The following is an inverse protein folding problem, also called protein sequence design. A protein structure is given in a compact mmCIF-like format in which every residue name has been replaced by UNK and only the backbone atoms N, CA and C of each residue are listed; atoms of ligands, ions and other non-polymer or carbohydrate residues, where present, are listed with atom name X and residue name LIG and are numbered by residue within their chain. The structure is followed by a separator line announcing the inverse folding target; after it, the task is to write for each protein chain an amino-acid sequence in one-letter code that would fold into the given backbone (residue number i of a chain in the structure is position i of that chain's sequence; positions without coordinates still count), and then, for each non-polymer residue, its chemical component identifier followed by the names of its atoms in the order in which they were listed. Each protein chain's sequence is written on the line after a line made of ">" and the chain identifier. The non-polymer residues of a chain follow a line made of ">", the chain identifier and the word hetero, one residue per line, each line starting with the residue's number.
data_IF_403221127046
#
_entry.id   IF_403221127046
#
_cell.length_a   1.000
_cell.length_b   1.000
_cell.length_c   1.000
_cell.angle_alpha   90.00
_cell.angle_beta   90.00
_cell.angle_gamma   90.00
#
_symmetry.space_group_name_H-M   'P 1'
#
loop_
_entity.id
_entity.type
_entity.pdbx_description
1 polymer ?
#
# COMPACT_ATOMS: atom_id res chain seq x y z
N UNK A 1 3.66 11.40 -6.23
CA UNK A 1 2.10 11.08 -5.87
C UNK A 1 1.72 10.51 -4.31
N UNK A 2 1.18 11.15 -3.57
CA UNK A 2 0.06 10.29 -2.00
C UNK A 2 -0.47 9.08 -2.73
N UNK A 3 -0.22 7.51 -2.03
CA UNK A 3 -1.09 6.79 -2.44
C UNK A 3 -2.08 7.06 -1.19
N UNK A 4 -3.23 7.12 -1.70
CA UNK A 4 -4.38 7.14 -0.47
C UNK A 4 -4.67 5.59 -0.38
N UNK A 5 -4.43 4.95 0.41
CA UNK A 5 -4.89 3.40 0.72
C UNK A 5 -6.18 3.42 1.22
N UNK A 6 -7.17 3.35 1.28
CA UNK A 6 -8.57 2.91 1.78
C UNK A 6 -8.86 2.03 2.47
N UNK A 7 -9.10 1.90 3.63
CA UNK A 7 -9.85 0.82 4.59
C UNK A 7 -10.90 0.15 2.87
N UNK A 8 -10.25 -1.18 2.95
CA UNK A 8 -11.30 -2.02 2.26
C UNK A 8 -13.24 -2.15 2.93
N UNK A 9 -13.73 -0.49 2.23
CA UNK A 9 -15.08 -1.03 2.53
C UNK A 9 -15.30 -1.77 0.72
N UNK A 10 -16.72 -2.45 1.12
CA UNK A 10 -17.66 -3.21 -0.23
C UNK A 10 -18.17 -2.08 -0.85
N UNK A 11 -17.82 -0.71 -0.88
CA UNK A 11 -18.07 0.48 -1.96
C UNK A 11 -16.84 -0.20 -3.30
N UNK A 12 -17.50 -0.50 -3.87
CA UNK A 12 -17.07 -0.83 -5.61
C UNK A 12 -16.74 0.58 -6.45
N UNK A 13 -17.50 1.75 -5.75
CA UNK A 13 -17.35 2.89 -6.49
C UNK A 13 -16.84 4.39 -5.57
N UNK A 14 -15.74 4.42 -6.06
CA UNK A 14 -14.54 4.80 -5.63
C UNK A 14 -14.09 6.15 -6.89
N UNK A 15 -15.29 6.57 -7.04
CA UNK A 15 -14.88 8.20 -8.34
C UNK A 15 -15.51 9.38 -7.35
N UNK A 16 -15.41 9.16 -5.60
CA UNK A 16 -14.86 10.45 -5.04
C UNK A 16 -13.63 11.05 -4.94
N UNK A 17 -12.53 10.23 -5.76
CA UNK A 17 -11.28 11.17 -5.10
C UNK A 17 -10.79 10.91 -6.67
N UNK A 18 -9.60 11.63 -7.20
CA UNK A 18 -8.82 11.32 -8.40
C UNK A 18 -6.66 11.46 -7.75
N UNK A 19 -6.53 10.95 -9.25
CA UNK A 19 -5.10 11.82 -8.89
C UNK A 19 -5.08 12.70 -9.46
N UNK A 20 -5.31 13.26 -10.29
CA UNK A 20 -5.63 14.73 -11.29
C UNK A 20 -5.32 16.06 -10.32
N UNK A 21 -4.61 16.89 -10.10
CA UNK A 21 -4.50 18.45 -9.01
C UNK A 21 -5.08 18.56 -10.03
N UNK A 22 -5.78 18.75 -11.18
CA UNK A 22 -6.48 19.53 -11.66
C UNK A 22 -8.07 19.90 -11.85
N UNK A 23 -8.37 18.32 -10.65
CA UNK A 23 -9.43 18.06 -10.84
C UNK A 23 -10.24 18.53 -9.55
N UNK A 24 -9.33 19.92 -8.91
CA UNK A 24 -10.01 19.88 -7.53
C UNK A 24 -10.06 18.83 -6.06
N UNK A 25 -9.95 17.48 -7.04
CA UNK A 25 -10.38 15.88 -6.11
C UNK A 25 -9.15 15.58 -6.15
N UNK A 26 -7.71 16.01 -6.03
CA UNK A 26 -6.47 15.30 -6.11
C UNK A 26 -6.02 15.44 -4.85
N UNK A 27 -4.83 14.67 -4.67
CA UNK A 27 -4.04 14.08 -3.73
C UNK A 27 -3.70 15.46 -2.38
N UNK A 28 -3.69 16.35 -3.08
CA UNK A 28 -3.71 17.83 -1.97
C UNK A 28 -4.79 17.79 -1.22
N UNK A 29 -5.99 17.51 -1.62
CA UNK A 29 -7.46 18.49 -1.48
C UNK A 29 -7.86 16.56 -0.62
N UNK A 30 -7.42 15.14 -0.87
CA UNK A 30 -8.08 14.25 0.04
C UNK A 30 -8.80 14.18 1.13
N UNK A 31 -7.76 14.94 2.10
CA UNK A 31 -8.41 15.09 3.57
C UNK A 31 -9.94 16.11 3.38
N UNK A 32 -10.00 17.00 2.59
CA UNK A 32 -11.07 17.70 2.41
C UNK A 32 -12.16 17.66 1.72
N UNK A 33 -12.10 16.50 1.37
CA UNK A 33 -13.71 15.80 0.51
C UNK A 33 -14.36 14.75 1.25
N UNK A 34 -13.51 14.23 2.15
CA UNK A 34 -14.53 13.08 3.08
C UNK A 34 -13.64 13.73 4.71
N UNK A 35 -14.72 13.91 5.54
CA UNK A 35 -14.15 14.03 6.76
C UNK A 35 -13.65 12.53 7.64
N UNK A 36 -13.71 11.34 6.89
CA UNK A 36 -13.55 10.31 7.83
C UNK A 36 -11.82 9.93 6.39
N UNK A 37 -11.62 11.39 5.69
CA UNK A 37 -10.30 10.98 5.39
C UNK A 37 -9.34 12.13 5.54
N UNK A 38 -9.89 12.91 7.01
CA UNK A 38 -8.25 13.95 7.78
C UNK A 38 -7.10 13.47 7.83
N UNK A 39 -6.75 12.37 7.86
CA UNK A 39 -5.34 11.66 8.64
C UNK A 39 -4.71 12.28 6.93
N UNK A 40 -5.26 12.01 5.55
CA UNK A 40 -3.93 12.16 4.59
C UNK A 40 -3.55 14.52 4.41
N UNK A 41 -4.68 14.98 5.15
CA UNK A 41 -4.27 16.16 5.41
C UNK A 41 -3.68 16.51 6.71
N UNK A 42 -3.89 15.72 7.63
CA UNK A 42 -3.30 16.27 9.11
C UNK A 42 -2.28 15.16 9.93
N UNK A 43 -2.10 13.98 8.86
CA UNK A 43 -1.30 12.58 9.52
C UNK A 43 0.10 13.47 9.13
N UNK A 44 1.23 12.87 10.48
CA UNK A 44 2.33 13.03 10.64
C UNK A 44 3.43 11.70 10.31
N UNK A 45 2.73 10.72 9.91
CA UNK A 45 3.00 9.76 9.14
C UNK A 45 2.58 8.95 8.02
N UNK A 46 2.56 9.93 7.31
CA UNK A 46 1.70 9.23 5.70
C UNK A 46 2.87 8.64 5.08
N UNK A 47 2.15 7.98 3.63
CA UNK A 47 3.14 7.52 3.20
C UNK A 47 2.72 8.01 1.56
N UNK A 48 3.77 7.86 0.44
CA UNK A 48 4.77 7.71 -0.02
C UNK A 48 5.69 8.35 0.85
N UNK A 49 7.18 8.05 0.76
CA UNK A 49 8.16 8.38 1.38
C UNK A 49 9.30 8.35 0.52
N UNK A 50 10.11 9.30 0.23
CA UNK A 50 11.44 9.46 -0.43
C UNK A 50 12.54 8.28 1.10
N UNK A 51 13.13 6.94 0.60
CA UNK A 51 14.01 6.55 0.85
C UNK A 51 14.90 6.72 0.25
N UNK A 52 16.11 7.32 1.37
CA UNK A 52 16.99 8.00 1.51
C UNK A 52 18.43 6.92 2.47
N UNK A 53 19.31 7.13 1.60
CA UNK A 53 20.20 6.00 1.60
C UNK A 53 21.05 6.35 3.07
N UNK A 54 21.18 8.00 3.11
CA UNK A 54 22.43 8.28 4.05
C UNK A 54 21.81 8.61 5.53
N UNK A 55 19.98 8.44 5.51
CA UNK A 55 19.54 8.96 7.12
C UNK A 55 18.98 7.19 7.25
N UNK A 56 18.80 5.76 7.01
CA UNK A 56 18.52 4.71 7.46
C UNK A 56 19.41 4.46 8.65
N UNK A 57 18.91 3.73 9.01
CA UNK A 57 19.36 2.88 10.03
C UNK A 57 19.91 1.23 9.72
N UNK A 58 20.52 0.79 10.29
CA UNK A 58 21.44 -0.82 9.56
C UNK A 58 21.06 -1.36 10.61
N UNK A 59 19.87 -2.16 10.50
CA UNK A 59 19.34 -3.17 11.60
C UNK A 59 19.63 -4.49 11.79
N UNK A 60 20.92 -5.20 11.95
CA UNK A 60 20.66 -6.15 11.49
C UNK A 60 20.71 -7.34 12.01
N UNK A 61 20.06 -7.41 13.03
CA UNK A 61 19.29 -8.19 14.09
C UNK A 61 17.81 -8.95 13.04
N UNK A 62 17.17 -7.53 12.44
CA UNK A 62 15.79 -7.79 11.60
C UNK A 62 15.83 -9.33 10.95
N UNK A 63 17.49 -9.34 10.49
CA UNK A 63 17.53 -10.69 9.67
C UNK A 63 16.38 -10.62 7.95
N UNK A 64 16.57 -11.37 7.82
CA UNK A 64 15.96 -11.97 6.09
C UNK A 64 14.85 -11.62 6.45
N UNK A 65 13.52 -11.13 5.95
CA UNK A 65 11.96 -11.25 5.72
C UNK A 65 11.38 -12.89 5.61
N UNK A 66 10.91 -13.44 6.42
CA UNK A 66 10.94 -14.60 6.38
C UNK A 66 9.20 -14.76 5.88
N UNK A 67 8.81 -15.52 4.94
CA UNK A 67 7.82 -15.33 3.90
C UNK A 67 7.64 -16.66 3.55
N UNK A 68 6.53 -17.57 3.52
CA UNK A 68 5.90 -18.27 3.23
C UNK A 68 4.84 -18.34 2.42
N UNK A 69 4.75 -18.37 1.03
CA UNK A 69 3.51 -18.07 0.02
C UNK A 69 3.50 -19.42 -0.77
N UNK A 70 2.07 -19.20 -0.57
CA UNK A 70 1.40 -20.83 -1.55
C UNK A 70 0.26 -20.47 -2.66
N UNK A 71 0.55 -21.29 -3.45
CA UNK A 71 -0.61 -21.21 -4.80
C UNK A 71 -1.54 -21.27 -4.33
N UNK A 72 -3.04 -20.01 -4.40
CA UNK A 72 -4.16 -20.15 -3.85
C UNK A 72 -4.89 -19.34 -5.17
N UNK A 73 -6.49 -19.91 -4.71
CA UNK A 73 -6.98 -18.86 -6.39
C UNK A 73 -7.04 -17.49 -5.74
N UNK A 74 -7.09 -16.77 -6.91
CA UNK A 74 -7.85 -15.27 -7.07
C UNK A 74 -8.73 -14.78 -7.58
N UNK A 75 -9.27 -12.99 -7.37
CA UNK A 75 -9.52 -12.33 -8.68
C UNK A 75 -8.67 -11.31 -8.77
N UNK A 76 -8.77 -10.58 -9.86
CA UNK A 76 -8.57 -9.70 -10.16
C UNK A 76 -9.05 -8.74 -10.53
N UNK A 77 -9.33 -7.64 -10.01
CA UNK A 77 -10.40 -6.15 -10.54
C UNK A 77 -9.66 -5.03 -10.61
N UNK A 78 -10.10 -3.94 -12.14
CA UNK A 78 -10.02 -2.87 -11.98
C UNK A 78 -10.91 -1.87 -10.98
N UNK A 79 -10.19 -1.41 -10.21
CA UNK A 79 -10.93 -0.43 -8.95
C UNK A 79 -11.31 0.68 -9.29
N UNK A 80 -10.74 0.91 -10.79
CA UNK A 80 -10.80 2.54 -11.38
C UNK A 80 -9.54 3.81 -11.38
N UNK A 81 -9.13 3.05 -10.34
CA UNK A 81 -7.57 3.38 -9.51
C UNK A 81 -6.68 2.85 -9.54
N UNK A 82 -6.81 1.59 -9.78
CA UNK A 82 -5.25 0.72 -9.48
C UNK A 82 -5.99 -0.71 -10.23
N UNK A 83 -5.40 -1.37 -10.71
CA UNK A 83 -5.48 -3.06 -10.70
C UNK A 83 -4.90 -3.65 -9.73
N UNK A 84 -6.27 -4.28 -8.99
CA UNK A 84 -5.54 -5.34 -7.60
C UNK A 84 -5.91 -6.64 -8.04
N UNK A 85 -5.47 -7.81 -7.31
CA UNK A 85 -5.39 -8.96 -7.23
C UNK A 85 -5.93 -9.49 -5.57
N UNK A 86 -6.91 -10.09 -5.44
CA UNK A 86 -7.27 -10.42 -4.43
C UNK A 86 -7.62 -11.53 -4.03
N UNK A 87 -6.99 -12.38 -2.96
CA UNK A 87 -6.92 -13.73 -3.03
C UNK A 87 -8.16 -14.52 -2.20
N UNK A 88 -8.35 -15.76 -2.71
CA UNK A 88 -10.14 -16.36 -2.38
C UNK A 88 -9.32 -17.19 -1.07
N UNK A 89 -8.58 -17.57 -1.02
CA UNK A 89 -8.00 -19.06 -0.54
C UNK A 89 -6.71 -18.71 0.29
N UNK A 90 -6.05 -19.12 1.38
CA UNK A 90 -4.38 -18.85 1.83
C UNK A 90 -3.51 -18.89 1.17
N UNK A 91 -3.34 -17.21 0.61
CA UNK A 91 -1.64 -17.34 -0.55
C UNK A 91 -0.55 -17.60 0.86
N UNK A 92 -1.01 -17.83 1.89
CA UNK A 92 0.07 -17.67 2.97
C UNK A 92 0.53 -16.35 3.35
N UNK A 93 1.89 -16.40 4.22
CA UNK A 93 2.02 -15.26 5.19
C UNK A 93 2.88 -14.99 4.99
N UNK A 94 3.70 -13.69 5.96
CA UNK A 94 4.82 -13.24 6.76
C UNK A 94 5.02 -13.34 7.96
N UNK A 95 5.93 -13.09 8.27
CA UNK A 95 6.65 -13.57 9.86
C UNK A 95 7.37 -12.38 10.29
N UNK A 96 6.66 -10.98 11.42
CA UNK A 96 7.29 -10.24 11.83
C UNK A 96 7.62 -9.87 12.92
N UNK A 97 8.72 -10.26 13.73
CA UNK A 97 9.06 -10.69 15.30
C UNK A 97 7.63 -11.71 15.87
N UNK A 98 7.77 -12.51 15.48
CA UNK A 98 7.07 -13.60 15.63
C UNK A 98 5.69 -13.64 15.56
N UNK A 99 5.16 -12.47 14.84
CA UNK A 99 3.66 -12.43 14.42
C UNK A 99 3.50 -12.44 13.17
N UNK A 100 2.56 -13.47 12.81
CA UNK A 100 2.10 -13.77 11.24
C UNK A 100 1.12 -12.59 10.76
N UNK A 101 1.13 -12.35 9.29
CA UNK A 101 0.50 -11.57 8.65
C UNK A 101 0.11 -12.28 7.05
N UNK A 102 -1.01 -12.97 7.23
CA UNK A 102 -1.92 -13.24 6.06
C UNK A 102 -1.45 -12.42 5.20
N UNK A 103 -1.47 -12.80 4.09
CA UNK A 103 -1.36 -12.38 2.45
C UNK A 103 -2.84 -11.94 2.31
N UNK A 104 -3.49 -10.63 1.78
CA UNK A 104 -4.51 -10.59 1.28
C UNK A 104 -4.56 -9.72 0.17
N UNK A 105 -4.19 -9.17 -0.15
CA UNK A 105 -4.21 -8.54 -1.47
C UNK A 105 -3.02 -7.82 -2.18
N UNK A 106 -3.03 -7.78 -3.49
CA UNK A 106 -1.70 -7.11 -4.16
C UNK A 106 -2.44 -5.98 -5.59
N UNK A 107 -1.67 -4.60 -5.24
CA UNK A 107 -1.86 -3.84 -6.66
C UNK A 107 -0.68 -3.03 -6.74
N UNK A 108 -1.15 -2.58 -8.04
CA UNK A 108 -0.19 -1.88 -8.63
C UNK A 108 -0.29 -0.23 -9.10
N UNK A 109 1.13 0.51 -8.85
CA UNK A 109 1.02 1.71 -8.91
C UNK A 109 2.08 2.09 -10.20
N UNK A 110 1.50 2.73 -11.05
CA UNK A 110 2.24 3.19 -12.03
C UNK A 110 2.33 4.76 -12.38
N UNK A 111 3.23 5.76 -11.68
CA UNK A 111 4.62 5.34 -11.58
C UNK A 111 4.88 4.81 -10.19
N UNK A 112 5.91 4.64 -9.38
CA UNK A 112 6.31 4.54 -8.11
C UNK A 112 5.97 5.35 -7.31
N UNK A 113 4.85 5.11 -6.50
CA UNK A 113 4.72 6.09 -5.09
C UNK A 113 5.78 6.66 -4.48
N UNK A 114 6.85 5.66 -3.49
CA UNK A 114 7.93 5.91 -3.14
C UNK A 114 8.81 6.21 -4.11
N UNK A 115 10.12 6.79 -3.42
CA UNK A 115 11.34 7.18 -4.77
C UNK A 115 12.59 6.60 -3.50
N UNK A 116 13.41 5.91 -4.37
CA UNK A 116 14.75 5.61 -3.46
C UNK A 116 16.09 6.78 -4.16
N UNK A 117 16.45 7.23 -3.00
CA UNK A 117 17.33 8.73 -3.63
C UNK A 117 16.76 9.60 -4.58
N UNK A 118 15.41 10.63 -4.29
CA UNK A 118 14.94 10.85 -5.63
C UNK A 118 14.08 10.76 -6.70
N UNK A 119 14.58 9.26 -6.93
CA UNK A 119 14.60 8.10 -7.97
C UNK A 119 13.11 7.32 -7.69
N UNK A 120 12.42 7.93 -8.93
CA UNK A 120 11.67 7.17 -9.05
C UNK A 120 11.17 5.94 -10.02
N UNK A 121 10.42 4.69 -10.06
CA UNK A 121 10.51 3.61 -11.08
C UNK A 121 9.18 3.48 -11.83
N UNK A 122 9.45 2.94 -12.59
CA UNK A 122 8.26 2.82 -13.76
C UNK A 122 6.81 1.94 -13.04
N UNK A 123 6.98 0.99 -12.04
CA UNK A 123 6.05 0.14 -11.80
C UNK A 123 6.36 0.15 -10.09
N UNK A 124 5.35 0.14 -9.33
CA UNK A 124 5.32 -0.11 -8.08
C UNK A 124 3.81 -1.56 -7.32
N UNK A 125 5.00 -2.04 -6.71
CA UNK A 125 4.36 -3.27 -6.14
C UNK A 125 3.56 -3.50 -4.78
N UNK A 126 2.23 -3.09 -4.44
CA UNK A 126 1.98 -2.53 -2.86
C UNK A 126 1.40 -4.31 -2.68
N UNK A 127 1.95 -4.92 -1.72
CA UNK A 127 1.48 -6.34 -1.28
C UNK A 127 0.47 -6.48 0.69
N UNK A 128 -0.57 -6.20 0.51
CA UNK A 128 -1.69 -6.39 2.07
C UNK A 128 -1.58 -7.19 2.61
N UNK A 129 -1.03 -7.15 3.69
CA UNK A 129 -1.10 -8.60 4.64
C UNK A 129 -1.75 -8.12 6.40
N UNK A 130 -2.55 -8.85 6.87
CA UNK A 130 -3.25 -8.62 8.15
C UNK A 130 -2.81 -9.83 8.91
N UNK A 131 -2.72 -9.35 10.53
CA UNK A 131 -2.61 -10.28 11.38
C UNK A 131 -3.73 -10.76 12.01
N UNK A 132 -3.41 -11.56 13.00
CA UNK A 132 -5.14 -12.09 13.72
C UNK A 132 -5.83 -10.78 14.69
N UNK A 133 -4.60 -10.35 15.27
CA UNK A 133 -5.33 -8.88 15.75
C UNK A 133 -5.47 -7.98 15.17
N UNK A 134 -5.87 -7.74 13.69
CA UNK A 134 -6.61 -7.03 12.91
C UNK A 134 -5.07 -5.53 12.64
N UNK A 135 -3.90 -6.15 12.91
CA UNK A 135 -3.06 -4.84 12.93
C UNK A 135 -2.23 -5.66 10.96
N UNK A 136 -2.19 -4.13 10.78
CA UNK A 136 -1.79 -4.55 8.80
C UNK A 136 -0.60 -4.24 8.63
N UNK A 137 0.38 -4.56 7.62
CA UNK A 137 1.22 -4.24 7.25
C UNK A 137 1.73 -4.65 5.69
N UNK A 138 2.57 -3.73 4.99
CA UNK A 138 2.74 -3.82 3.62
C UNK A 138 4.15 -3.92 3.07
N UNK A 139 4.26 -4.70 2.25
CA UNK A 139 5.48 -5.33 1.49
C UNK A 139 5.40 -4.61 -0.03
N UNK A 140 6.19 -3.65 -0.17
CA UNK A 140 7.00 -2.87 -1.69
C UNK A 140 7.53 -3.39 -2.41
N UNK A 141 7.22 -3.16 -3.97
CA UNK A 141 8.43 -3.85 -4.76
C UNK A 141 8.69 -2.74 -5.74
N UNK A 142 9.47 -1.81 -5.76
CA UNK A 142 9.93 -1.14 -7.15
C UNK A 142 10.24 -2.11 -8.32
N UNK A 143 9.93 -1.72 -8.91
CA UNK A 143 10.29 -2.11 -10.51
C UNK A 143 10.42 -1.47 -11.64
#
# INVERSE_FOLDING_TARGET
>A
MVGFLFPVNNADDESAFTYGEKSGKGPRRWGEINPHWQACKNGSMQSPIDLIDTRVQVLSHLGRLNRDYKPAPATVKNRGHDITVRWKGDAGEIKINGTKYKLLQFHWHSPSEHTINGSRYELFSVFRFISSANSTTRITLPS
#
